data_IF_355208936658
#
_entry.id   IF_355208936658
#
_cell.length_a   1.000
_cell.length_b   1.000
_cell.length_c   1.000
_cell.angle_alpha   90.00
_cell.angle_beta   90.00
_cell.angle_gamma   90.00
#
_symmetry.space_group_name_H-M   'P 1'
#
loop_
_entity.id
_entity.type
_entity.pdbx_description
1 polymer ?
#
# COMPACT_ATOMS: atom_id res chain seq x y z
N UNK A 1 -12.36 10.61 13.30
CA UNK A 1 -11.60 11.31 12.87
C UNK A 1 -12.03 11.79 10.94
N UNK A 2 -12.37 12.63 10.58
CA UNK A 2 -12.31 13.16 8.89
C UNK A 2 -11.63 12.99 8.09
N UNK A 3 -12.31 11.88 7.65
CA UNK A 3 -10.63 11.11 5.97
C UNK A 3 -10.80 12.07 4.99
N UNK A 4 -11.70 13.33 5.05
CA UNK A 4 -11.97 13.95 3.86
C UNK A 4 -11.33 15.47 4.24
N UNK A 5 -10.26 15.46 5.78
CA UNK A 5 -9.67 16.65 5.98
C UNK A 5 -8.10 16.64 6.35
N UNK A 6 -8.20 14.89 6.72
CA UNK A 6 -7.15 14.35 7.45
C UNK A 6 -6.38 13.98 6.16
N UNK A 7 -7.13 13.28 5.55
CA UNK A 7 -6.63 12.81 4.05
C UNK A 7 -5.52 11.19 4.18
N UNK A 8 -6.16 10.76 5.13
CA UNK A 8 -5.05 9.88 5.52
C UNK A 8 -6.10 8.63 5.76
N UNK A 9 -6.60 6.90 6.09
CA UNK A 9 -7.13 6.38 6.26
C UNK A 9 -5.80 4.93 6.77
N UNK A 10 -5.87 4.73 8.30
CA UNK A 10 -5.38 3.65 8.88
C UNK A 10 -6.26 2.72 9.28
N UNK A 11 -5.91 1.30 8.73
CA UNK A 11 -6.95 0.15 9.39
C UNK A 11 -5.80 -0.77 9.88
N UNK A 12 -6.36 -1.54 10.91
CA UNK A 12 -5.79 -2.77 11.46
C UNK A 12 -6.22 -3.73 11.07
N UNK A 13 -5.24 -5.05 10.37
CA UNK A 13 -5.51 -5.90 9.96
C UNK A 13 -5.62 -7.07 11.13
N UNK A 14 -6.92 -7.59 11.71
CA UNK A 14 -6.67 -9.22 12.34
C UNK A 14 -7.27 -9.77 11.45
N UNK A 15 -6.71 -10.53 12.44
CA UNK A 15 -7.09 -12.45 11.97
C UNK A 15 -8.42 -12.85 12.20
N UNK A 16 -8.95 -13.82 12.49
CA UNK A 16 -10.64 -14.58 12.74
C UNK A 16 -10.14 -14.84 14.04
N UNK A 17 -9.09 -14.68 14.67
CA UNK A 17 -8.62 -15.25 16.00
C UNK A 17 -8.79 -13.63 17.12
N UNK A 18 -8.73 -12.51 16.39
CA UNK A 18 -8.70 -11.09 16.83
C UNK A 18 -7.58 -10.75 16.95
N UNK A 19 -6.58 -11.66 16.72
CA UNK A 19 -4.91 -11.07 17.03
C UNK A 19 -4.74 -10.24 15.78
N UNK A 20 -4.05 -8.63 16.26
CA UNK A 20 -3.44 -7.89 15.13
C UNK A 20 -2.34 -8.42 14.58
N UNK A 21 -2.43 -8.60 12.96
CA UNK A 21 -1.26 -9.18 12.00
C UNK A 21 -0.84 -8.34 11.34
N UNK A 22 -1.10 -6.61 11.63
CA UNK A 22 -0.47 -5.79 10.91
C UNK A 22 -1.32 -4.37 10.30
N UNK A 23 -0.64 -3.46 9.95
CA UNK A 23 -1.47 -2.50 9.76
C UNK A 23 -1.59 -2.19 8.14
N UNK A 24 -2.68 -1.14 7.76
CA UNK A 24 -2.32 -0.54 5.90
C UNK A 24 -2.93 0.59 6.01
N UNK A 25 -2.18 1.43 5.08
CA UNK A 25 -2.58 3.17 5.11
C UNK A 25 -3.24 3.17 3.76
N UNK A 26 -3.79 3.93 3.70
CA UNK A 26 -4.33 5.04 2.78
C UNK A 26 -3.41 6.13 3.15
N UNK A 27 -2.72 7.05 2.24
CA UNK A 27 -2.21 8.24 2.76
C UNK A 27 -2.06 9.00 1.58
N UNK A 28 -1.85 10.65 1.97
CA UNK A 28 -2.19 11.24 0.74
C UNK A 28 -3.80 11.41 -0.22
N UNK A 29 -4.77 11.36 0.44
CA UNK A 29 -5.74 11.03 -0.40
C UNK A 29 -5.91 12.32 -1.09
N UNK A 30 -6.11 12.06 -2.44
CA UNK A 30 -6.63 13.04 -3.27
C UNK A 30 -7.77 13.10 -3.66
N UNK A 31 -9.27 13.70 -3.80
CA UNK A 31 -9.86 13.43 -3.76
C UNK A 31 -10.48 14.26 -5.05
N UNK A 32 -9.98 15.40 -5.68
CA UNK A 32 -9.77 15.89 -6.79
C UNK A 32 -9.24 14.89 -7.89
N UNK A 33 -8.01 14.78 -7.61
CA UNK A 33 -7.47 13.60 -8.52
C UNK A 33 -7.97 12.36 -8.69
N UNK A 34 -8.50 11.96 -7.86
CA UNK A 34 -8.72 10.68 -6.94
C UNK A 34 -8.07 9.67 -6.76
N UNK A 35 -6.92 10.00 -6.17
CA UNK A 35 -5.60 9.08 -5.73
C UNK A 35 -5.62 8.59 -5.00
N UNK A 36 -4.85 7.91 -4.65
CA UNK A 36 -4.22 8.06 -2.62
C UNK A 36 -2.86 7.01 -2.97
N UNK A 37 -1.82 7.09 -2.32
CA UNK A 37 -0.97 5.86 -1.43
C UNK A 37 -1.34 4.78 -0.59
N UNK A 38 -0.72 3.69 -0.64
CA UNK A 38 -1.00 2.49 -0.22
C UNK A 38 0.26 2.20 0.67
N UNK A 39 0.04 2.19 2.22
CA UNK A 39 1.40 1.22 2.87
C UNK A 39 0.89 0.22 3.66
N UNK A 40 2.20 -0.80 3.84
CA UNK A 40 1.24 -2.18 4.45
C UNK A 40 2.47 -2.74 5.42
N UNK A 41 1.90 -2.98 6.28
CA UNK A 41 3.28 -4.00 7.47
C UNK A 41 2.34 -4.60 7.98
N UNK A 42 3.12 -6.00 7.61
CA UNK A 42 2.83 -7.00 8.56
C UNK A 42 3.71 -7.48 9.50
N UNK A 43 2.75 -7.68 10.89
CA UNK A 43 3.72 -8.66 11.57
C UNK A 43 4.85 -10.16 11.20
N UNK A 44 5.94 -9.70 11.36
CA UNK A 44 6.78 -11.25 10.98
C UNK A 44 6.14 -12.30 10.99
N UNK A 45 5.77 -12.72 12.53
CA UNK A 45 5.25 -13.90 12.69
C UNK A 45 4.01 -14.28 12.32
N UNK A 46 3.28 -13.38 10.63
CA UNK A 46 2.43 -13.72 9.93
C UNK A 46 2.93 -13.41 8.65
N UNK A 47 3.84 -13.20 8.48
CA UNK A 47 4.23 -12.85 7.03
C UNK A 47 3.75 -14.52 6.07
N UNK A 48 3.68 -14.28 4.73
CA UNK A 48 3.76 -15.69 3.95
C UNK A 48 2.35 -16.31 4.34
N UNK A 49 1.40 -15.73 5.13
CA UNK A 49 0.14 -16.33 5.31
C UNK A 49 -1.48 -15.84 4.25
N UNK A 50 -0.74 -15.08 3.05
CA UNK A 50 -1.75 -14.20 2.35
C UNK A 50 -2.79 -13.26 3.05
N UNK A 51 -2.23 -12.94 4.20
CA UNK A 51 -2.88 -12.06 4.94
C UNK A 51 -2.77 -10.58 3.87
N UNK A 52 -1.52 -10.47 3.76
CA UNK A 52 -0.91 -8.97 2.81
C UNK A 52 -2.07 -8.54 1.70
N UNK A 53 -1.89 -9.59 1.01
CA UNK A 53 -2.53 -10.23 -0.23
C UNK A 53 -3.95 -9.35 -0.24
N UNK A 54 -4.84 -10.40 0.85
CA UNK A 54 -6.05 -10.26 0.80
C UNK A 54 -6.42 -8.29 1.48
N UNK A 55 -5.29 -8.03 2.18
CA UNK A 55 -5.36 -7.09 3.03
C UNK A 55 -6.01 -5.76 2.07
N UNK A 56 -4.29 -6.15 0.79
CA UNK A 56 -4.23 -4.86 0.18
C UNK A 56 -5.71 -4.97 -1.45
N UNK A 57 -6.16 -6.58 -1.65
CA UNK A 57 -7.39 -6.44 -2.43
C UNK A 57 -8.98 -5.72 -1.82
N UNK A 58 -8.88 -5.91 -0.20
CA UNK A 58 -10.15 -5.10 0.18
C UNK A 58 -9.74 -3.73 0.10
N UNK A 59 -8.90 -3.29 0.43
CA UNK A 59 -8.52 -2.06 0.38
C UNK A 59 -8.73 -1.06 -0.79
N UNK A 60 -8.36 -2.23 -1.94
CA UNK A 60 -8.31 -1.81 -3.50
C UNK A 60 -10.19 -1.56 -3.76
N UNK A 61 -11.11 -2.61 -3.07
CA UNK A 61 -12.19 -2.77 -3.34
C UNK A 61 -12.86 -1.82 -2.75
N UNK A 62 -12.25 -1.08 -1.26
CA UNK A 62 -13.02 -0.16 -0.60
C UNK A 62 -12.66 1.10 -0.91
N UNK A 63 -11.40 1.37 -1.90
CA UNK A 63 -11.15 2.58 -2.22
C UNK A 63 -11.61 3.13 -3.63
N UNK A 64 -12.03 1.90 -4.52
CA UNK A 64 -13.19 2.02 -5.72
C UNK A 64 -14.23 2.41 -5.09
N UNK A 65 -15.24 1.90 -4.41
CA UNK A 65 -16.74 1.41 -4.21
C UNK A 65 -17.12 2.69 -3.07
N UNK A 66 -16.43 2.98 -2.18
CA UNK A 66 -16.82 3.70 -1.40
C UNK A 66 -16.00 5.37 -1.26
N UNK A 67 -14.74 5.00 -1.28
CA UNK A 67 -13.91 6.39 -1.94
C UNK A 67 -13.98 6.88 -2.93
N UNK A 68 -14.75 6.30 -4.45
CA UNK A 68 -14.41 6.46 -5.62
C UNK A 68 -13.11 6.74 -6.23
N UNK A 69 -12.11 6.49 -5.96
CA UNK A 69 -10.98 6.75 -6.20
C UNK A 69 -10.35 5.92 -7.84
N UNK A 70 -9.69 6.55 -8.36
CA UNK A 70 -9.76 6.13 -9.89
C UNK A 70 -8.45 5.23 -9.98
N UNK A 71 -7.17 5.06 -9.07
CA UNK A 71 -6.07 4.73 -9.00
C UNK A 71 -5.55 4.87 -7.55
N UNK A 72 -4.83 3.82 -7.28
CA UNK A 72 -3.44 3.83 -6.19
C UNK A 72 -2.09 3.89 -6.45
N UNK A 73 -1.63 4.04 -5.84
CA UNK A 73 -0.22 3.98 -6.18
C UNK A 73 0.59 3.74 -4.59
N UNK A 74 1.98 2.93 -4.45
CA UNK A 74 2.63 2.62 -3.50
C UNK A 74 4.68 2.52 -4.23
N UNK A 75 5.22 3.46 -2.90
CA UNK A 75 6.15 3.31 -2.88
C UNK A 75 7.36 2.22 -2.26
N UNK A 76 8.11 1.15 -3.08
CA UNK A 76 8.78 0.06 -2.20
C UNK A 76 10.31 0.38 -2.28
N UNK A 77 11.09 0.42 -1.87
CA UNK A 77 12.51 0.30 -2.10
C UNK A 77 13.01 -1.07 -2.94
N UNK A 78 13.61 -0.56 -3.77
CA UNK A 78 14.16 -1.70 -5.21
C UNK A 78 14.23 -3.09 -4.78
N UNK A 79 15.23 -2.95 -2.87
CA UNK A 79 15.49 -4.37 -2.73
C UNK A 79 13.89 -5.31 -1.97
N UNK A 80 13.01 -4.21 -1.54
CA UNK A 80 12.15 -5.27 -0.85
C UNK A 80 11.46 -6.15 -1.96
N UNK A 81 11.86 -7.05 -2.64
CA UNK A 81 11.16 -8.15 -3.34
C UNK A 81 10.35 -8.49 -3.00
N UNK A 82 9.94 -8.60 -1.79
CA UNK A 82 8.93 -9.49 -1.05
C UNK A 82 7.39 -8.43 -1.12
N UNK A 83 7.42 -6.91 -0.70
CA UNK A 83 6.77 -6.27 -1.31
C UNK A 83 6.29 -5.72 -2.26
N UNK A 84 7.24 -5.86 -3.82
CA UNK A 84 6.85 -5.75 -5.03
C UNK A 84 6.28 -6.77 -5.66
N UNK A 85 6.75 -8.13 -4.97
CA UNK A 85 5.93 -9.23 -5.37
C UNK A 85 4.27 -9.38 -5.11
N UNK A 86 4.53 -8.65 -3.69
CA UNK A 86 3.12 -8.82 -3.04
C UNK A 86 2.13 -7.60 -3.72
N UNK A 87 2.49 -6.85 -4.67
CA UNK A 87 1.90 -5.42 -5.17
C UNK A 87 1.66 -5.98 -6.75
N UNK A 88 2.22 -6.49 -7.28
CA UNK A 88 2.25 -6.76 -8.62
C UNK A 88 1.19 -8.74 -8.09
N UNK A 89 1.38 -8.57 -7.37
CA UNK A 89 0.41 -10.24 -7.27
C UNK A 89 -1.41 -9.53 -7.33
N UNK A 90 -1.02 -8.33 -7.05
CA UNK A 90 -2.67 -7.73 -6.90
C UNK A 90 -3.02 -6.47 -8.25
N UNK A 91 -2.21 -6.58 -8.60
CA UNK A 91 -2.20 -5.90 -10.42
C UNK A 91 -1.56 -4.41 -10.51
N UNK A 92 -0.90 -4.31 -9.28
CA UNK A 92 -0.17 -3.01 -9.61
C UNK A 92 1.09 -3.41 -11.10
N UNK A 93 1.19 -2.48 -11.59
CA UNK A 93 2.45 -2.56 -12.10
C UNK A 93 3.13 -1.22 -12.33
N UNK A 94 4.61 -1.81 -12.08
CA UNK A 94 5.99 -0.67 -11.82
C UNK A 94 5.66 0.55 -13.00
N UNK A 95 5.94 1.38 -12.60
CA UNK A 95 5.95 2.53 -13.72
C UNK A 95 7.12 3.42 -13.97
N UNK A 96 7.45 3.56 -12.42
CA UNK A 96 8.90 4.15 -12.16
C UNK A 96 9.85 3.48 -11.73
N UNK A 97 11.53 4.74 -11.44
CA UNK A 97 11.92 4.51 -10.73
C UNK A 97 12.97 5.72 -10.23
N UNK A 98 12.70 5.59 -8.47
CA UNK A 98 13.13 6.95 -8.19
C UNK A 98 14.76 7.00 -7.53
N UNK A 99 15.36 7.24 -8.15
CA UNK A 99 17.16 7.07 -8.28
C UNK A 99 17.75 8.04 -6.90
N UNK A 100 18.55 6.90 -6.05
CA UNK A 100 18.92 7.57 -4.78
C UNK A 100 17.93 8.48 -3.80
N UNK A 101 16.41 7.53 -3.81
CA UNK A 101 15.59 8.48 -3.18
C UNK A 101 15.96 8.17 -1.99
N UNK A 102 15.88 7.53 -1.19
CA UNK A 102 16.20 7.26 0.28
C UNK A 102 17.43 6.68 0.79
N UNK A 103 17.74 7.20 2.11
CA UNK A 103 18.97 7.17 2.53
C UNK A 103 18.94 6.10 3.99
N UNK A 104 19.34 4.66 3.62
CA UNK A 104 19.39 3.52 4.75
C UNK A 104 20.43 3.17 5.05
N UNK A 105 20.25 3.21 6.35
CA UNK A 105 21.83 2.89 6.94
C UNK A 105 23.53 3.00 6.02
N UNK A 106 22.97 4.41 5.91
CA UNK A 106 24.35 5.41 5.41
C UNK A 106 24.38 5.42 3.38
N UNK A 107 23.26 4.02 3.35
CA UNK A 107 23.70 3.84 1.53
C UNK A 107 22.14 4.61 0.79
N UNK A 108 22.73 5.22 0.22
CA UNK A 108 21.44 5.67 -0.69
C UNK A 108 20.70 4.64 -1.66
N UNK A 109 19.12 4.41 -1.74
CA UNK A 109 18.44 3.16 -2.07
C UNK A 109 17.73 3.65 -3.31
N UNK A 110 17.08 2.93 -4.25
CA UNK A 110 16.43 3.45 -5.28
C UNK A 110 14.51 3.02 -4.90
N UNK A 111 14.03 3.72 -5.26
CA UNK A 111 12.33 3.29 -4.59
C UNK A 111 11.17 3.49 -5.76
N UNK A 112 10.89 2.20 -5.96
CA UNK A 112 10.23 1.59 -7.16
C UNK A 112 9.02 2.39 -6.87
N UNK A 113 8.20 3.10 -7.94
CA UNK A 113 6.70 3.57 -7.79
C UNK A 113 5.77 2.37 -8.39
N UNK A 114 5.14 2.02 -8.45
CA UNK A 114 4.30 0.96 -8.55
C UNK A 114 2.44 1.71 -8.54
N UNK A 115 1.87 1.61 -9.76
CA UNK A 115 0.46 1.86 -10.10
C UNK A 115 -0.60 0.87 -10.13
N UNK A 116 -1.62 0.92 -9.37
CA UNK A 116 -3.21 0.59 -9.71
C UNK A 116 -4.02 1.30 -10.12
N UNK A 117 -4.56 1.08 -11.56
CA UNK A 117 -6.07 1.74 -11.76
C UNK A 117 -7.14 0.83 -11.57
N UNK A 118 -8.11 1.87 -11.27
CA UNK A 118 -9.10 0.84 -10.21
C UNK A 118 -10.67 1.11 -11.27
N UNK A 119 -9.89 0.56 -12.34
CA UNK A 119 -11.14 0.31 -13.62
C UNK A 119 -11.59 -0.78 -14.02
#
# INVERSE_FOLDING_TARGET
MDIYKVKQLRLVISNYENSTIGLIDLFDIDFKNKRAGVAIIINENKQSRGYAKEAVELLVKYSKTHLSLHQLYCNVLEDNTRSIKLFKSVNFTEVGMKKDWIIFDGKFKNEVLLQLRCI
#
